data_IF_975151513183
#
_entry.id   IF_975151513183
#
_cell.length_a   1.000
_cell.length_b   1.000
_cell.length_c   1.000
_cell.angle_alpha   90.00
_cell.angle_beta   90.00
_cell.angle_gamma   90.00
#
_symmetry.space_group_name_H-M   'P 1'
#
loop_
_entity.id
_entity.type
_entity.pdbx_description
1 polymer ?
#
# COMPACT_ATOMS: atom_id res chain seq x y z
N UNK A 1 -16.89 4.11 -1.32
CA UNK A 1 -16.42 3.21 -0.40
C UNK A 1 -15.53 4.40 0.54
N UNK A 2 -15.87 4.16 2.23
CA UNK A 2 -14.59 4.75 2.72
C UNK A 2 -13.78 4.06 2.60
N UNK A 3 -12.39 3.91 1.64
CA UNK A 3 -11.36 3.96 1.84
C UNK A 3 -10.19 3.98 2.82
N UNK A 4 -10.47 5.55 3.66
CA UNK A 4 -9.60 6.54 4.79
C UNK A 4 -10.09 5.58 5.55
N UNK A 5 -11.14 5.40 6.09
CA UNK A 5 -11.38 4.44 6.79
C UNK A 5 -10.92 3.46 7.32
N UNK A 6 -11.22 2.44 6.31
CA UNK A 6 -10.36 0.63 6.12
C UNK A 6 -8.85 1.39 6.13
N UNK A 7 -8.39 2.01 5.06
CA UNK A 7 -6.47 2.30 5.37
C UNK A 7 -6.68 2.68 7.08
N UNK A 8 -6.73 3.48 7.75
CA UNK A 8 -6.30 3.62 9.23
C UNK A 8 -6.75 2.58 10.06
N UNK A 9 -8.13 1.79 10.09
CA UNK A 9 -8.40 0.59 10.57
C UNK A 9 -6.85 -0.53 10.77
N UNK A 10 -6.67 -0.56 9.60
CA UNK A 10 -5.68 -1.54 9.25
C UNK A 10 -4.03 -1.13 9.86
N UNK A 11 -3.58 0.20 9.14
CA UNK A 11 -2.83 0.89 9.82
C UNK A 11 -2.57 0.58 11.85
N UNK A 12 -3.59 1.19 12.37
CA UNK A 12 -4.25 0.49 13.84
C UNK A 12 -3.57 -0.72 14.34
N UNK A 13 -4.58 -1.68 13.53
CA UNK A 13 -4.17 -3.20 13.59
C UNK A 13 -3.20 -3.69 13.33
N UNK A 14 -2.18 -3.34 12.41
CA UNK A 14 -0.90 -3.27 12.23
C UNK A 14 0.03 -2.92 13.38
N UNK A 15 -0.04 -1.69 13.53
CA UNK A 15 0.67 -1.32 15.05
C UNK A 15 0.57 -1.93 16.45
N UNK A 16 -0.71 -2.43 16.63
CA UNK A 16 -0.76 -3.18 17.55
C UNK A 16 -0.09 -4.59 17.53
N UNK A 17 -0.57 -5.54 16.39
CA UNK A 17 0.20 -6.38 16.06
C UNK A 17 1.77 -6.32 16.23
N UNK A 18 2.48 -5.22 15.81
CA UNK A 18 4.14 -4.96 16.13
C UNK A 18 3.86 -4.81 17.57
N UNK A 19 3.68 -4.14 18.27
CA UNK A 19 3.63 -4.02 19.70
C UNK A 19 3.59 -5.42 20.71
N UNK A 20 2.01 -6.04 19.92
CA UNK A 20 2.23 -7.39 20.60
C UNK A 20 3.56 -8.52 20.19
N UNK A 21 4.57 -8.48 19.19
CA UNK A 21 5.38 -9.38 18.75
C UNK A 21 5.07 -10.08 17.22
N UNK A 22 4.07 -9.45 16.66
CA UNK A 22 3.82 -10.49 15.54
C UNK A 22 4.00 -9.60 14.54
N UNK A 23 5.02 -9.45 13.98
CA UNK A 23 6.03 -8.84 12.54
C UNK A 23 4.90 -9.15 11.45
N UNK A 24 4.71 -10.14 11.45
CA UNK A 24 4.04 -11.28 9.94
C UNK A 24 2.60 -10.89 9.79
N UNK A 25 1.58 -10.76 11.15
CA UNK A 25 0.14 -9.73 10.90
C UNK A 25 0.65 -8.34 10.64
N UNK A 26 1.76 -7.62 11.27
CA UNK A 26 1.78 -6.45 11.08
C UNK A 26 2.15 -6.21 9.57
N UNK A 27 2.73 -6.69 8.80
CA UNK A 27 2.90 -6.70 7.94
C UNK A 27 1.97 -7.04 6.10
N UNK A 28 0.82 -8.44 7.05
CA UNK A 28 -0.22 -8.20 6.33
C UNK A 28 -1.05 -6.98 6.02
N UNK A 29 -1.25 -6.06 7.79
CA UNK A 29 -2.25 -5.29 8.02
C UNK A 29 -1.69 -4.45 6.75
N UNK A 30 -0.68 -3.77 7.31
CA UNK A 30 0.13 -2.42 6.51
C UNK A 30 -0.10 -2.93 4.63
N UNK A 31 0.15 -4.03 4.04
CA UNK A 31 -0.66 -4.73 2.60
C UNK A 31 -1.62 -4.11 2.51
N UNK A 32 -2.58 -4.60 3.37
CA UNK A 32 -4.38 -4.53 3.17
C UNK A 32 -4.43 -2.70 3.23
N UNK A 33 -3.97 -2.26 4.15
CA UNK A 33 -3.89 -0.66 4.24
C UNK A 33 -3.50 0.05 2.92
N UNK A 34 -2.49 -0.56 2.31
CA UNK A 34 -1.63 0.13 0.95
C UNK A 34 -2.70 -0.47 -0.13
N UNK A 35 -3.31 -1.82 -0.24
CA UNK A 35 -4.22 -2.00 -1.53
C UNK A 35 -5.63 -1.30 -0.98
N UNK A 36 -6.41 -0.51 -0.27
CA UNK A 36 -7.49 0.12 -0.13
C UNK A 36 -7.01 1.41 -0.24
N UNK A 37 -6.29 2.15 -0.53
CA UNK A 37 -5.41 3.60 -1.25
C UNK A 37 -5.60 3.24 -2.50
N UNK A 38 -4.32 2.08 -3.08
CA UNK A 38 -4.71 1.93 -4.49
C UNK A 38 -5.94 1.78 -5.09
N UNK A 39 -7.27 0.33 -4.43
CA UNK A 39 -8.44 0.49 -5.00
C UNK A 39 -9.03 2.15 -5.14
N UNK A 40 -8.66 2.65 -4.63
CA UNK A 40 -9.57 3.58 -4.63
C UNK A 40 -8.58 5.14 -5.38
N UNK A 41 -7.74 4.76 -5.46
CA UNK A 41 -7.03 5.45 -6.63
C UNK A 41 -7.04 5.23 -7.92
N UNK A 42 -7.13 3.44 -7.90
CA UNK A 42 -7.67 2.89 -9.03
C UNK A 42 -8.75 3.39 -9.21
N UNK A 43 -9.87 3.46 -8.90
CA UNK A 43 -11.62 3.60 -9.04
C UNK A 43 -11.43 5.30 -9.57
N UNK A 44 -10.76 6.32 -8.47
CA UNK A 44 -11.09 7.81 -9.22
C UNK A 44 -10.18 7.89 -10.83
N UNK A 45 -9.49 6.98 -11.21
CA UNK A 45 -8.62 6.97 -12.40
C UNK A 45 -9.99 6.07 -13.34
N UNK A 46 -11.16 5.92 -12.77
CA UNK A 46 -11.69 4.82 -13.69
C UNK A 46 -11.24 3.56 -14.21
N UNK A 47 -10.14 3.14 -13.09
CA UNK A 47 -9.99 1.66 -13.01
C UNK A 47 -10.65 0.59 -12.07
N UNK A 48 -11.34 -0.64 -12.68
CA UNK A 48 -11.70 -1.35 -12.06
C UNK A 48 -10.33 -2.20 -11.29
N UNK A 49 -10.45 -2.17 -9.48
CA UNK A 49 -9.68 -2.52 -9.05
C UNK A 49 -9.79 -4.54 -9.16
N UNK A 50 -8.57 -4.81 -9.10
CA UNK A 50 -8.35 -6.70 -8.71
C UNK A 50 -8.83 -6.85 -7.44
N UNK A 51 -9.26 -8.59 -7.14
CA UNK A 51 -9.38 -8.95 -6.13
C UNK A 51 -8.26 -8.98 -5.56
N UNK A 52 -6.78 -9.04 -5.74
CA UNK A 52 -6.23 -9.61 -5.43
C UNK A 52 -4.96 -8.01 -5.08
N UNK A 53 -4.54 -7.60 -4.08
CA UNK A 53 -3.75 -6.90 -3.70
C UNK A 53 -1.90 -6.88 -4.42
N UNK A 54 -1.76 -7.65 -4.68
CA UNK A 54 -0.05 -7.79 -5.28
C UNK A 54 -0.50 -7.43 -7.13
N UNK A 55 -1.91 -8.09 -7.59
CA UNK A 55 -2.19 -7.11 -8.93
C UNK A 55 -2.51 -6.00 -8.95
N UNK A 56 -3.13 -5.37 -7.99
CA UNK A 56 -2.99 -4.04 -7.75
C UNK A 56 -2.09 -3.19 -7.73
N UNK A 57 -0.90 -3.39 -6.94
CA UNK A 57 0.28 -3.23 -6.88
C UNK A 57 1.49 -3.20 -8.34
N UNK A 58 1.34 -4.37 -8.86
CA UNK A 58 1.96 -4.27 -10.11
C UNK A 58 1.52 -3.68 -11.32
N UNK A 59 -0.34 -3.67 -10.89
CA UNK A 59 -0.37 -2.57 -12.57
C UNK A 59 -0.47 -1.41 -12.32
N UNK A 60 -0.37 -0.62 -10.87
CA UNK A 60 -0.20 0.42 -10.49
C UNK A 60 0.78 1.01 -11.16
N UNK A 61 2.25 0.03 -10.63
CA UNK A 61 3.63 0.08 -10.41
C UNK A 61 4.00 0.07 -12.52
N UNK A 62 3.32 -0.49 -12.65
CA UNK A 62 3.37 -0.51 -14.67
C UNK A 62 2.95 0.61 -15.12
N UNK A 63 2.14 1.49 -14.95
CA UNK A 63 1.29 2.23 -15.49
C UNK A 63 1.54 3.68 -14.73
N UNK A 64 2.84 3.88 -13.87
CA UNK A 64 3.41 5.08 -13.14
C UNK A 64 4.29 5.10 -13.91
N UNK A 65 4.51 6.41 -14.48
CA UNK A 65 6.20 6.89 -15.01
C UNK A 65 7.44 6.32 -14.15
N UNK A 66 8.30 5.74 -14.40
CA UNK A 66 9.38 5.37 -13.83
C UNK A 66 10.25 6.46 -12.46
N UNK A 67 10.13 7.63 -12.66
CA UNK A 67 10.59 8.59 -11.50
C UNK A 67 9.55 8.72 -10.90
N UNK A 68 7.99 8.36 -10.66
CA UNK A 68 7.25 8.50 -9.52
C UNK A 68 7.39 7.85 -8.48
N UNK A 69 7.45 8.51 -7.57
CA UNK A 69 7.41 8.49 -5.58
C UNK A 69 7.06 7.16 -5.50
N UNK A 70 5.71 6.55 -5.79
CA UNK A 70 5.41 5.75 -5.41
C UNK A 70 6.17 4.31 -6.04
N UNK A 71 6.95 4.46 -7.31
CA UNK A 71 7.87 3.28 -7.88
C UNK A 71 8.15 2.76 -6.56
N UNK A 72 9.25 2.74 -5.79
CA UNK A 72 10.14 2.44 -4.51
C UNK A 72 9.25 1.55 -3.72
N UNK A 73 7.86 2.46 -3.20
CA UNK A 73 6.63 1.78 -2.39
C UNK A 73 6.16 0.59 -2.81
N UNK A 74 5.87 0.47 -3.69
CA UNK A 74 5.16 -0.83 -4.40
C UNK A 74 6.41 -1.74 -4.48
N UNK A 75 7.46 -1.41 -5.18
CA UNK A 75 8.37 -2.58 -4.98
C UNK A 75 8.60 -3.03 -3.65
N UNK A 76 8.79 -2.42 -2.42
CA UNK A 76 8.75 -2.59 -1.21
C UNK A 76 7.49 -4.01 -0.51
N UNK A 77 6.62 -3.05 -1.04
CA UNK A 77 5.28 -3.44 -1.00
C UNK A 77 5.04 -4.87 -1.66
N UNK A 78 5.75 -5.35 -3.27
CA UNK A 78 5.72 -6.42 -4.13
C UNK A 78 6.96 -7.50 -3.12
N UNK A 79 7.72 -7.24 -2.87
CA UNK A 79 8.44 -8.27 -1.87
C UNK A 79 7.66 -8.67 -1.08
N UNK A 80 8.60 -10.59 -1.66
CA UNK A 80 7.93 -11.99 -0.80
C UNK A 80 9.25 -11.81 0.31
N UNK A 81 8.39 -12.22 1.61
CA UNK A 81 9.52 -13.23 2.44
C UNK A 81 10.26 -14.39 2.18
N UNK A 82 11.36 -13.87 1.89
CA UNK A 82 12.60 -14.72 1.19
C UNK A 82 12.78 -16.50 2.07
N UNK A 83 13.04 -16.82 1.25
CA UNK A 83 13.51 -18.40 1.67
C UNK A 83 13.59 -18.57 3.12
N UNK A 84 14.35 -17.74 3.85
CA UNK A 84 14.41 -17.74 4.87
C UNK A 84 13.06 -17.76 6.07
N UNK A 85 12.42 -17.13 5.42
CA UNK A 85 11.42 -16.55 6.40
C UNK A 85 11.35 -14.92 6.74
N UNK A 86 12.49 -14.21 6.39
CA UNK A 86 12.96 -13.10 7.10
C UNK A 86 12.61 -12.06 5.91
N UNK A 87 12.15 -10.64 6.37
CA UNK A 87 11.84 -9.75 5.63
C UNK A 87 12.77 -8.84 5.67
N UNK A 88 13.45 -8.18 5.17
CA UNK A 88 14.34 -7.46 4.70
C UNK A 88 14.26 -6.32 6.24
N UNK A 89 14.83 -6.26 7.62
CA UNK A 89 14.51 -5.84 8.56
C UNK A 89 14.44 -4.07 8.30
N UNK A 90 15.17 -3.58 7.25
CA UNK A 90 15.37 -2.05 6.92
C UNK A 90 13.69 -1.33 6.29
N UNK A 91 12.92 -2.25 6.02
CA UNK A 91 11.54 -1.96 5.26
C UNK A 91 10.72 -2.14 6.75
N UNK A 92 10.11 -1.22 7.05
CA UNK A 92 9.10 -1.35 7.12
C UNK A 92 7.89 -0.44 6.72
N UNK A 93 7.04 -1.96 6.44
CA UNK A 93 5.28 -1.74 5.90
C UNK A 93 4.53 -1.37 6.12
N UNK A 94 4.68 -0.37 7.19
CA UNK A 94 3.77 0.22 7.52
C UNK A 94 3.90 1.48 7.86
N UNK A 95 5.63 2.13 7.90
CA UNK A 95 5.95 3.43 7.08
C UNK A 95 5.45 3.60 5.22
N UNK A 96 6.16 2.04 4.92
CA UNK A 96 5.57 2.26 3.46
C UNK A 96 4.24 2.26 2.91
N UNK A 97 3.24 2.00 3.77
CA UNK A 97 1.41 2.37 3.51
C UNK A 97 1.55 3.59 3.68
N UNK A 98 2.29 4.52 4.54
CA UNK A 98 1.53 6.12 5.17
C UNK A 98 2.27 6.29 3.65
N UNK A 99 3.57 6.01 3.33
CA UNK A 99 4.22 7.38 2.56
C UNK A 99 3.40 6.90 0.73
N UNK A 100 2.91 5.76 0.86
CA UNK A 100 2.10 5.59 -0.24
C UNK A 100 0.71 6.42 -0.14
N UNK A 101 -0.20 6.62 0.83
CA UNK A 101 -1.17 7.33 1.27
C UNK A 101 -0.70 9.04 0.81
N UNK A 102 0.17 9.25 1.31
CA UNK A 102 0.72 10.83 0.98
C UNK A 102 0.82 11.00 -0.51
N UNK A 103 1.51 10.11 -1.03
CA UNK A 103 1.91 10.47 -2.36
C UNK A 103 0.46 10.04 -3.42
N UNK A 104 -0.57 9.56 -2.90
CA UNK A 104 -1.51 9.43 -3.95
C UNK A 104 -2.58 10.10 -3.19
N UNK A 105 -3.07 11.01 -2.21
CA UNK A 105 -3.62 11.97 -2.07
C UNK A 105 -2.76 12.99 -2.28
N UNK A 106 -1.83 13.42 -2.46
CA UNK A 106 -1.73 14.97 -3.03
C UNK A 106 -1.85 14.26 -4.32
N UNK A 107 -1.99 13.67 -5.21
CA UNK A 107 -2.24 13.09 -6.73
C UNK A 107 -4.18 13.62 -7.04
N UNK A 108 -4.42 12.92 -6.02
CA UNK A 108 -6.15 13.20 -5.81
C UNK A 108 -6.70 14.08 -5.39
N UNK A 109 -5.52 15.22 -5.30
CA UNK A 109 -5.95 16.90 -5.25
C UNK A 109 -5.15 17.49 -5.85
N UNK A 110 -4.25 17.02 -6.53
CA UNK A 110 -3.45 17.74 -8.19
C UNK A 110 -4.48 18.03 -9.19
N UNK A 111 -5.23 16.79 -9.55
CA UNK A 111 -6.15 16.24 -10.67
C UNK A 111 -7.47 16.61 -9.86
N UNK A 112 -7.70 18.09 -10.19
CA UNK A 112 -9.43 17.71 -9.85
C UNK A 112 -10.25 17.39 -11.47
N UNK A 113 -10.86 15.90 -11.28
CA UNK A 113 -10.83 15.37 -12.14
C UNK A 113 -12.69 16.29 -12.80
N UNK A 114 -12.21 17.02 -13.26
CA UNK A 114 -12.92 17.34 -14.45
C UNK A 114 -14.22 18.40 -13.74
#
# INVERSE_FOLDING_TARGET
MNWEQVFYQEIETAQKARQGGNEAMARVCARRAANAIVQAYLHSIGIQPFRNAMQNFRWLQNHLKSEHPAQEVLAHLLLKVNRDFSFPDHIDLIQEALRLHEILSMEDKASPHI
#
